data_IF_346069204433
#
_entry.id   IF_346069204433
#
_cell.length_a   1.000
_cell.length_b   1.000
_cell.length_c   1.000
_cell.angle_alpha   90.00
_cell.angle_beta   90.00
_cell.angle_gamma   90.00
#
_symmetry.space_group_name_H-M   'P 1'
#
loop_
_entity.id
_entity.type
_entity.pdbx_description
1 polymer ?
#
# COMPACT_ATOMS: atom_id res chain seq x y z
N UNK A 1 11.85 23.78 1.08
CA UNK A 1 11.96 22.86 0.53
C UNK A 1 10.72 21.69 0.47
N UNK A 2 9.39 22.60 -0.30
CA UNK A 2 7.87 22.04 -0.59
C UNK A 2 8.30 20.56 -0.63
N UNK A 3 7.63 19.48 0.05
CA UNK A 3 7.12 18.73 0.15
C UNK A 3 6.19 18.20 -0.90
N UNK A 4 6.13 18.04 -1.76
CA UNK A 4 5.43 17.41 -3.33
C UNK A 4 3.80 16.61 -2.61
N UNK A 5 2.72 17.39 -2.54
CA UNK A 5 0.97 16.31 -2.09
C UNK A 5 1.04 15.05 -2.84
N UNK A 6 2.46 14.23 -3.41
CA UNK A 6 2.62 13.08 -4.03
C UNK A 6 2.61 12.25 -2.28
N UNK A 7 2.72 12.79 -1.14
CA UNK A 7 3.40 12.37 -0.23
C UNK A 7 2.03 12.00 1.02
N UNK A 8 0.92 12.66 0.63
CA UNK A 8 -0.22 12.65 0.90
C UNK A 8 -0.61 11.03 0.95
N UNK A 9 -0.56 10.38 -0.68
CA UNK A 9 -1.26 9.12 -0.89
C UNK A 9 -1.02 7.74 -0.35
N UNK A 10 0.57 7.94 0.60
CA UNK A 10 1.34 6.89 0.66
C UNK A 10 1.38 6.79 2.25
N UNK A 11 0.16 7.06 2.78
CA UNK A 11 0.00 6.94 4.54
C UNK A 11 -0.54 5.76 4.66
N UNK A 12 -0.95 4.80 5.82
CA UNK A 12 -1.38 4.04 5.95
C UNK A 12 -2.76 3.78 5.96
N UNK A 13 -3.61 5.05 5.94
CA UNK A 13 -5.16 5.38 5.74
C UNK A 13 -5.18 5.77 4.11
N UNK A 14 -3.88 5.31 3.06
CA UNK A 14 -3.97 5.78 2.05
C UNK A 14 -4.70 4.96 1.47
N UNK A 15 -5.33 4.94 -0.25
CA UNK A 15 -5.84 4.02 -1.02
C UNK A 15 -5.50 3.05 -1.18
N UNK A 16 -4.01 2.99 -1.31
CA UNK A 16 -2.68 1.63 -1.78
C UNK A 16 -3.16 0.53 -0.44
N UNK A 17 -3.40 1.06 0.98
CA UNK A 17 -3.34 0.70 2.34
C UNK A 17 -4.18 -0.67 2.11
N UNK A 18 -5.70 0.64 1.94
CA UNK A 18 -7.07 0.43 2.53
C UNK A 18 -7.70 -0.81 1.30
N UNK A 19 -7.19 -0.67 0.01
CA UNK A 19 -7.54 -1.69 -1.05
C UNK A 19 -6.74 -2.65 -0.78
N UNK A 20 -5.43 -3.08 -0.65
CA UNK A 20 -4.89 -4.47 -0.40
C UNK A 20 -5.32 -5.19 0.82
N UNK A 21 -5.59 -4.61 2.19
CA UNK A 21 -6.60 -5.21 3.09
C UNK A 21 -7.67 -5.79 2.54
N UNK A 22 -8.69 -4.96 1.83
CA UNK A 22 -9.85 -5.69 1.00
C UNK A 22 -9.36 -6.98 0.27
N UNK A 23 -8.73 -6.66 -0.47
CA UNK A 23 -8.30 -7.93 -1.42
C UNK A 23 -7.94 -9.50 -0.58
N UNK A 24 -7.18 -8.80 0.51
CA UNK A 24 -6.74 -10.02 1.24
C UNK A 24 -7.70 -10.68 1.94
N UNK A 25 -8.64 -9.23 2.35
CA UNK A 25 -9.98 -10.30 3.62
C UNK A 25 -10.46 -11.01 2.73
N UNK A 26 -11.32 -10.70 1.15
CA UNK A 26 -11.85 -11.08 0.08
C UNK A 26 -11.18 -12.19 -0.27
N UNK A 27 -9.51 -12.73 -0.34
CA UNK A 27 -9.16 -13.70 -0.05
C UNK A 27 -9.00 -14.51 0.96
N UNK A 28 -9.61 -14.48 1.84
CA UNK A 28 -9.80 -14.73 3.65
C UNK A 28 -8.43 -14.94 4.00
N UNK A 29 -7.30 -14.19 3.52
CA UNK A 29 -6.04 -14.27 4.23
C UNK A 29 -6.11 -13.81 5.18
N UNK A 30 -6.87 -12.65 5.55
CA UNK A 30 -6.90 -11.95 7.13
C UNK A 30 -8.49 -11.12 7.34
N UNK A 31 -8.88 -10.74 8.27
CA UNK A 31 -10.33 -10.22 8.75
C UNK A 31 -9.59 -9.06 9.80
N UNK A 32 -10.69 -8.07 9.82
CA UNK A 32 -11.09 -6.45 10.45
C UNK A 32 -10.99 -6.99 11.88
N UNK A 33 -10.85 -7.96 12.22
CA UNK A 33 -10.61 -8.85 13.94
C UNK A 33 -9.53 -9.31 14.35
N UNK A 34 -9.36 -9.40 13.11
CA UNK A 34 -7.27 -10.22 13.05
C UNK A 34 -6.29 -9.02 12.94
N UNK A 35 -6.62 -7.71 12.18
CA UNK A 35 -5.21 -7.32 11.99
C UNK A 35 -5.28 -5.70 12.98
N UNK A 36 -4.07 -5.50 13.58
CA UNK A 36 -4.00 -4.68 14.68
C UNK A 36 -3.49 -3.50 13.52
N UNK A 37 -4.22 -2.46 13.34
CA UNK A 37 -4.02 -1.57 12.28
C UNK A 37 -3.55 -0.28 12.64
N UNK A 38 -3.03 0.07 14.21
CA UNK A 38 -1.78 0.78 15.01
C UNK A 38 -0.66 0.48 14.42
N UNK A 39 -0.73 -1.05 14.06
CA UNK A 39 0.55 -2.03 13.61
C UNK A 39 0.91 -1.48 12.00
N UNK A 40 -0.07 -1.44 11.37
CA UNK A 40 0.09 -1.21 10.16
C UNK A 40 1.41 -0.46 9.60
N UNK A 41 2.10 -0.61 8.39
CA UNK A 41 3.07 0.15 8.04
C UNK A 41 3.02 0.15 6.56
N UNK A 42 3.24 1.50 5.83
CA UNK A 42 2.93 1.85 4.37
C UNK A 42 4.44 2.43 3.75
N UNK A 43 4.97 1.65 3.26
CA UNK A 43 6.30 2.64 2.44
C UNK A 43 6.11 2.50 1.41
N UNK A 44 6.36 3.97 0.54
CA UNK A 44 6.46 4.30 -0.88
C UNK A 44 7.61 3.77 -1.01
N UNK A 45 7.86 2.72 -2.35
CA UNK A 45 8.66 1.96 -2.73
C UNK A 45 9.61 2.37 -3.79
N UNK A 46 8.58 3.11 -4.97
CA UNK A 46 8.94 4.03 -6.05
C UNK A 46 7.68 4.88 -6.37
N UNK A 47 7.79 6.12 -7.37
CA UNK A 47 6.55 6.67 -7.64
C UNK A 47 7.39 7.30 -8.88
N UNK A 48 6.90 7.25 -10.29
CA UNK A 48 6.88 7.52 -11.36
C UNK A 48 6.38 8.30 -12.16
N UNK A 49 6.69 9.36 -13.27
CA UNK A 49 5.67 10.16 -13.29
C UNK A 49 5.36 9.99 -14.71
N UNK A 50 4.04 9.35 -15.41
CA UNK A 50 3.86 8.73 -16.58
C UNK A 50 2.85 9.52 -17.21
N UNK A 51 2.85 10.40 -17.14
CA UNK A 51 2.03 11.74 -17.57
C UNK A 51 1.59 12.93 -17.21
N UNK A 52 0.96 13.72 -17.54
CA UNK A 52 0.62 15.31 -16.95
C UNK A 52 -0.13 14.94 -15.65
N UNK A 53 0.51 15.40 -13.75
CA UNK A 53 -0.22 14.77 -12.95
C UNK A 53 -0.91 13.49 -12.99
N UNK A 54 0.41 12.86 -13.25
CA UNK A 54 -0.42 11.33 -13.36
C UNK A 54 0.96 10.28 -12.73
N UNK A 55 0.97 9.63 -11.91
CA UNK A 55 2.15 9.03 -11.44
C UNK A 55 1.81 7.44 -11.12
N UNK A 56 2.54 6.60 -11.10
CA UNK A 56 2.51 4.63 -11.12
C UNK A 56 3.43 5.03 -9.56
N UNK A 57 2.82 4.37 -9.10
CA UNK A 57 3.14 4.70 -6.92
C UNK A 57 3.21 2.67 -6.96
N UNK A 58 4.44 2.74 -6.53
CA UNK A 58 4.33 1.14 -5.78
C UNK A 58 4.50 1.61 -4.32
N UNK A 59 4.45 0.52 -3.67
CA UNK A 59 4.27 0.73 -1.76
C UNK A 59 4.57 -0.99 -1.46
N UNK A 60 4.85 -0.75 -0.42
CA UNK A 60 5.18 -1.88 0.18
C UNK A 60 4.28 -2.12 1.15
N UNK A 61 3.11 -2.81 2.17
CA UNK A 61 2.50 -2.65 2.98
C UNK A 61 2.67 -3.56 3.38
N UNK A 62 2.76 -3.50 5.19
CA UNK A 62 2.84 -4.25 6.20
C UNK A 62 1.95 -4.38 7.36
N UNK A 63 1.06 -5.45 7.09
CA UNK A 63 -0.07 -5.68 8.38
C UNK A 63 0.01 -6.51 8.88
N UNK A 64 -0.06 -6.34 10.57
CA UNK A 64 0.34 -7.14 11.70
C UNK A 64 -0.79 -7.51 12.56
N UNK A 65 -1.06 -8.80 12.35
CA UNK A 65 -2.10 -9.14 13.24
C UNK A 65 -2.07 -9.33 14.61
N UNK A 66 -3.28 -9.46 15.34
CA UNK A 66 -3.18 -9.64 17.09
C UNK A 66 -1.99 -10.12 17.59
N UNK A 67 -1.94 -11.38 16.43
CA UNK A 67 -1.08 -12.86 16.72
C UNK A 67 0.37 -12.59 16.79
N UNK A 68 0.35 -11.32 16.55
CA UNK A 68 1.62 -11.19 15.87
C UNK A 68 2.34 -11.46 14.47
N UNK A 69 1.45 -12.34 13.47
CA UNK A 69 1.55 -12.53 11.78
C UNK A 69 1.63 -11.35 11.29
N UNK A 70 2.66 -11.15 10.47
CA UNK A 70 3.10 -10.24 9.33
C UNK A 70 2.48 -10.97 8.28
N UNK A 71 1.86 -9.76 7.26
CA UNK A 71 1.25 -9.71 6.07
C UNK A 71 1.83 -8.99 5.18
N UNK A 72 2.87 -9.16 4.11
CA UNK A 72 3.40 -8.20 3.49
C UNK A 72 2.81 -8.60 2.11
N UNK A 73 2.63 -7.49 1.72
CA UNK A 73 2.02 -6.91 0.01
C UNK A 73 3.09 -5.49 -0.52
N UNK A 74 3.02 -6.26 -1.92
CA UNK A 74 3.34 -4.65 -2.80
C UNK A 74 2.06 -4.63 -3.51
N UNK A 75 1.75 -3.16 -3.52
CA UNK A 75 0.76 -2.29 -4.25
C UNK A 75 1.37 -1.39 -5.57
N UNK A 76 0.47 -1.53 -6.41
CA UNK A 76 0.57 -0.93 -7.65
C UNK A 76 -0.77 -0.16 -7.83
N UNK A 77 -0.55 1.18 -7.94
CA UNK A 77 -1.50 2.08 -8.28
C UNK A 77 -1.00 3.35 -9.35
N UNK A 78 -1.93 4.50 -9.74
CA UNK A 78 -1.85 5.62 -9.78
C UNK A 78 -2.58 6.48 -9.57
N UNK A 79 -1.38 7.32 -8.78
CA UNK A 79 -2.21 8.81 -8.71
C UNK A 79 -1.86 10.13 -8.73
N UNK A 80 -2.13 11.38 -8.63
CA UNK A 80 -2.32 12.00 -9.13
C UNK A 80 -1.68 13.47 -7.90
N UNK A 81 -1.46 14.55 -8.06
CA UNK A 81 -1.48 15.28 -7.01
C UNK A 81 -2.72 15.78 -6.32
N UNK A 82 -3.76 15.44 -6.84
CA UNK A 82 -4.90 15.24 -6.05
C UNK A 82 -5.82 14.73 -6.23
N UNK A 83 -5.66 13.24 -6.19
CA UNK A 83 -6.55 11.87 -6.26
C UNK A 83 -5.68 10.91 -6.45
N UNK A 84 -5.46 9.96 -4.91
CA UNK A 84 -5.19 9.31 -5.11
C UNK A 84 -5.57 7.85 -5.44
N UNK A 85 -6.76 7.79 -6.54
CA UNK A 85 -7.19 6.62 -6.66
C UNK A 85 -7.36 7.03 -8.20
N UNK A 86 -6.53 7.38 -9.05
CA UNK A 86 -6.17 7.40 -10.58
C UNK A 86 -7.02 5.86 -11.16
N UNK A 87 -6.64 5.16 -10.40
CA UNK A 87 -6.69 3.04 -11.13
C UNK A 87 -6.83 2.58 -9.93
N UNK A 88 -7.67 1.19 -10.29
CA UNK A 88 -7.62 0.36 -9.26
C UNK A 88 -6.13 -0.10 -8.59
N UNK A 89 -6.08 -1.10 -7.48
CA UNK A 89 -4.53 -1.32 -6.89
C UNK A 89 -5.07 -2.57 -7.13
N UNK A 90 -3.45 -3.02 -7.75
CA UNK A 90 -3.20 -4.49 -7.97
C UNK A 90 -2.19 -4.63 -6.45
N UNK A 91 -2.48 -5.97 -6.16
CA UNK A 91 -1.70 -6.41 -5.07
C UNK A 91 -1.09 -7.78 -4.87
N UNK A 92 0.18 -7.59 -4.93
CA UNK A 92 0.87 -9.14 -4.47
C UNK A 92 1.16 -9.46 -3.05
N UNK A 93 0.96 -10.53 -2.75
CA UNK A 93 1.34 -10.90 -1.48
C UNK A 93 2.77 -11.30 -1.26
N UNK A 94 3.11 -10.83 -0.27
CA UNK A 94 5.11 -11.45 -0.62
C UNK A 94 5.08 -12.49 0.15
N UNK A 95 5.75 -13.83 -0.46
CA UNK A 95 5.42 -15.14 0.18
C UNK A 95 7.32 -14.96 0.75
N UNK A 96 7.74 -14.03 -0.12
CA UNK A 96 9.22 -14.38 0.11
C UNK A 96 10.09 -13.26 -0.30
N UNK A 97 11.45 -12.98 0.34
CA UNK A 97 12.32 -11.69 0.62
C UNK A 97 13.38 -12.30 0.37
N UNK A 98 14.08 -11.86 -1.01
CA UNK A 98 15.64 -12.47 -0.84
C UNK A 98 16.60 -11.42 -1.06
N UNK A 99 17.88 -10.96 -0.30
CA UNK A 99 18.62 -10.30 -0.24
C UNK A 99 18.32 -9.13 0.79
N UNK A 100 18.90 -8.10 0.73
CA UNK A 100 18.73 -7.00 1.42
C UNK A 100 18.07 -5.74 0.92
N UNK A 101 17.37 -5.08 1.61
CA UNK A 101 16.61 -3.73 1.27
C UNK A 101 17.61 -2.31 1.40
#
# INVERSE_FOLDING_TARGET
>A
MSATNADHCSGTEGWATSMAFVHLKNAQQTGNDKVDFKKTKTVRLASEKIGKDLFRQVHHVTFTEITGRKIEVITVNSASSKECSMSGVQVFVVSQQLGER
#
